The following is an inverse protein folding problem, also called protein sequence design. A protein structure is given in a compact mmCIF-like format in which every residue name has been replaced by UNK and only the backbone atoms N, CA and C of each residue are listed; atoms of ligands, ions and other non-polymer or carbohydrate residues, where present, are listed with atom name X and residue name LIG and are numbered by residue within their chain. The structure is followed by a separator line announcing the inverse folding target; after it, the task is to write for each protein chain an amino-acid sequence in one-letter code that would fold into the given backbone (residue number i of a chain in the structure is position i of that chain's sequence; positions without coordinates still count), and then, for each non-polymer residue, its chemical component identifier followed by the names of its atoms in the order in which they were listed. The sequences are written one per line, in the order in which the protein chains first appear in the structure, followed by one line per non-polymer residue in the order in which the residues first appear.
data_IF_594129035446
#
_entry.id   IF_594129035446
#
_cell.length_a   1.000
_cell.length_b   1.000
_cell.length_c   1.000
_cell.angle_alpha   90.00
_cell.angle_beta   90.00
_cell.angle_gamma   90.00
#
_symmetry.space_group_name_H-M   'P 1'
#
loop_
_entity.id
_entity.type
_entity.pdbx_description
1 polymer ?
#
# COMPACT_ATOMS: atom_id res chain seq x y z
N UNK A 1 -6.43 9.81 21.80
CA UNK A 1 -4.76 9.24 22.19
C UNK A 1 -3.49 10.04 21.49
N UNK A 2 -2.89 9.24 21.68
CA UNK A 2 -1.78 9.91 21.31
C UNK A 2 -0.42 8.53 20.55
N UNK A 3 -1.00 9.04 19.25
CA UNK A 3 0.00 7.79 18.35
C UNK A 3 0.85 7.90 17.12
N UNK A 4 1.51 6.66 17.47
CA UNK A 4 2.99 6.94 16.50
C UNK A 4 2.51 5.79 15.58
N UNK A 5 2.99 7.07 14.23
CA UNK A 5 3.00 5.79 13.14
C UNK A 5 4.68 5.79 12.53
N UNK A 6 5.31 4.64 12.54
CA UNK A 6 6.33 4.22 12.39
C UNK A 6 6.38 4.23 10.56
N UNK A 7 7.22 4.77 10.06
CA UNK A 7 6.85 4.96 8.37
C UNK A 7 8.46 4.95 7.71
N UNK A 8 8.35 3.92 6.41
CA UNK A 8 9.84 4.09 5.88
C UNK A 8 10.52 5.29 4.93
N UNK A 9 9.76 6.25 4.56
CA UNK A 9 9.57 7.07 4.15
C UNK A 9 7.97 7.79 3.62
N UNK A 10 8.48 9.20 4.28
CA UNK A 10 7.24 9.98 4.53
C UNK A 10 7.63 11.67 3.95
N UNK A 11 6.50 12.36 3.07
CA UNK A 11 5.19 11.80 2.57
C UNK A 11 6.21 11.14 1.56
N UNK A 12 5.18 9.97 0.95
CA UNK A 12 5.39 8.45 -0.38
C UNK A 12 3.99 8.80 -1.49
N UNK A 13 4.54 9.11 -2.77
CA UNK A 13 3.52 9.22 -3.41
C UNK A 13 3.14 7.75 -3.51
N UNK A 14 3.15 6.99 -3.34
CA UNK A 14 3.14 5.44 -3.57
C UNK A 14 2.52 4.86 -2.23
N UNK A 15 2.42 5.92 -1.44
CA UNK A 15 1.85 5.44 0.02
C UNK A 15 0.49 6.19 0.46
N UNK A 16 -0.26 7.27 -0.11
CA UNK A 16 -0.99 7.80 -0.18
C UNK A 16 -1.81 7.48 0.65
N UNK A 17 -2.35 6.16 0.64
CA UNK A 17 -3.34 5.07 2.09
C UNK A 17 -2.53 5.13 3.78
N UNK A 18 -1.32 5.81 3.61
CA UNK A 18 -0.27 6.13 5.30
C UNK A 18 -1.08 7.44 5.25
N UNK A 19 -0.94 8.59 4.89
CA UNK A 19 -1.02 9.63 5.03
C UNK A 19 -2.48 9.92 5.09
N UNK A 20 -4.11 9.45 4.48
CA UNK A 20 -5.34 8.64 4.45
C UNK A 20 -5.51 8.55 5.94
N UNK A 21 -4.63 7.46 5.94
CA UNK A 21 -4.72 6.88 7.81
C UNK A 21 -4.25 8.08 8.57
N UNK A 22 -3.55 8.44 8.64
CA UNK A 22 -2.99 9.70 9.52
C UNK A 22 -3.77 10.62 9.63
N UNK A 23 -4.23 11.22 8.57
CA UNK A 23 -5.33 12.42 8.38
C UNK A 23 -6.13 12.11 8.94
N UNK A 24 -7.12 11.02 8.42
CA UNK A 24 -8.47 10.71 9.36
C UNK A 24 -8.36 10.83 10.74
N UNK A 25 -6.98 10.11 11.06
CA UNK A 25 -7.32 9.63 12.68
C UNK A 25 -6.59 11.40 13.23
N UNK A 26 -6.25 12.23 12.80
CA UNK A 26 -5.95 13.68 13.37
C UNK A 26 -7.49 13.96 12.89
N UNK A 27 -8.66 13.95 12.05
CA UNK A 27 -9.88 14.27 12.04
C UNK A 27 -10.66 14.15 13.18
N UNK A 28 -10.31 12.49 13.56
CA UNK A 28 -10.78 11.95 14.86
C UNK A 28 -10.35 12.41 15.94
N UNK A 29 -9.56 13.55 16.23
CA UNK A 29 -9.21 14.54 17.02
C UNK A 29 -8.01 13.75 17.98
N UNK A 30 -7.16 12.84 16.89
CA UNK A 30 -5.82 12.13 18.10
C UNK A 30 -4.91 12.95 17.52
N UNK A 31 -4.00 12.74 18.51
CA UNK A 31 -2.55 13.43 18.34
C UNK A 31 -1.96 12.11 17.95
N UNK A 32 -1.38 12.81 16.48
CA UNK A 32 -0.43 11.75 15.26
C UNK A 32 0.61 12.25 15.58
N UNK A 33 1.70 11.53 15.39
CA UNK A 33 3.26 11.56 15.23
C UNK A 33 3.62 10.50 14.08
N UNK A 34 4.67 11.24 13.02
CA UNK A 34 4.96 10.23 12.07
C UNK A 34 6.78 10.14 12.35
N UNK A 35 6.68 8.64 12.44
CA UNK A 35 8.58 8.74 12.35
C UNK A 35 8.75 8.27 10.70
N UNK A 36 9.89 8.84 10.34
CA UNK A 36 9.90 8.40 9.20
C UNK A 36 11.93 8.58 9.50
N UNK A 37 11.91 7.19 7.96
CA UNK A 37 13.43 6.51 7.93
C UNK A 37 14.11 7.94 7.14
N UNK A 38 13.22 8.50 6.01
CA UNK A 38 13.54 9.11 4.97
C UNK A 38 12.54 10.23 5.20
N UNK A 39 12.85 11.67 4.33
CA UNK A 39 11.99 12.33 3.43
C UNK A 39 12.05 11.63 2.10
N UNK A 40 10.58 11.59 1.96
CA UNK A 40 10.01 11.78 0.66
C UNK A 40 10.48 13.68 0.15
N UNK A 41 9.84 12.64 -1.42
CA UNK A 41 9.93 14.44 -2.25
C UNK A 41 8.63 14.76 -2.43
N UNK A 42 8.16 16.33 -1.79
CA UNK A 42 7.81 17.07 -1.63
C UNK A 42 6.95 17.79 -2.19
N UNK A 43 7.36 17.91 -3.31
CA UNK A 43 7.10 18.30 -4.76
C UNK A 43 5.90 17.95 -5.21
N UNK A 44 5.57 16.26 -4.77
CA UNK A 44 3.98 16.08 -5.52
C UNK A 44 2.99 15.99 -4.20
N UNK A 45 3.17 16.29 -3.11
CA UNK A 45 2.56 16.12 -2.10
C UNK A 45 0.93 16.59 -2.12
N UNK A 46 -0.08 15.75 -1.70
CA UNK A 46 -1.33 16.29 -1.43
C UNK A 46 -1.45 17.46 -0.80
N UNK A 47 -2.46 18.35 -1.43
CA UNK A 47 -3.10 19.35 -0.36
C UNK A 47 -3.16 19.17 1.02
N UNK A 48 -3.78 18.08 1.39
CA UNK A 48 -3.61 17.20 3.21
C UNK A 48 -2.20 17.41 3.50
N UNK A 49 -1.17 17.26 3.22
CA UNK A 49 0.28 17.60 3.88
C UNK A 49 0.63 19.02 4.82
N UNK A 50 0.04 19.96 3.21
CA UNK A 50 -0.29 21.26 4.08
C UNK A 50 -1.30 21.52 4.82
N UNK A 51 -2.21 21.32 4.57
CA UNK A 51 -3.81 21.68 5.15
C UNK A 51 -3.45 21.10 6.91
N UNK A 52 -3.07 19.87 6.96
CA UNK A 52 -2.56 19.34 8.73
C UNK A 52 -0.97 19.74 8.88
N UNK A 53 -0.34 20.39 8.36
CA UNK A 53 0.96 20.73 8.95
C UNK A 53 1.65 19.62 9.58
N UNK A 54 1.29 18.89 8.74
CA UNK A 54 2.46 17.39 8.64
C UNK A 54 4.11 17.44 8.69
N UNK A 55 4.36 18.55 8.70
CA UNK A 55 5.81 18.61 8.85
C UNK A 55 5.92 18.95 9.90
N UNK A 56 5.75 19.51 10.95
CA UNK A 56 5.60 19.48 12.16
C UNK A 56 5.52 18.33 13.24
N UNK A 57 4.82 17.59 12.90
CA UNK A 57 4.10 15.70 13.02
C UNK A 57 5.25 15.04 13.01
N UNK A 58 6.37 15.18 11.85
CA UNK A 58 6.77 14.63 11.38
C UNK A 58 8.39 14.40 11.78
N UNK A 59 8.94 13.58 12.50
CA UNK A 59 10.19 12.90 12.92
C UNK A 59 11.11 12.30 12.08
N UNK A 60 11.87 12.57 11.31
CA UNK A 60 13.30 12.02 10.75
C UNK A 60 14.31 11.56 11.32
N UNK A 61 14.61 10.67 11.27
CA UNK A 61 15.69 9.90 11.96
C UNK A 61 17.04 10.33 11.42
N UNK A 62 17.75 11.45 12.15
CA UNK A 62 18.73 12.02 11.49
C UNK A 62 20.02 10.95 12.20
N UNK A 63 20.44 10.12 11.19
CA UNK A 63 21.62 9.39 11.45
C UNK A 63 22.68 10.39 11.31
N UNK A 64 24.14 11.12 11.62
CA UNK A 64 25.17 11.21 10.97
C UNK A 64 26.22 10.22 9.91
N UNK A 65 26.36 11.04 8.97
CA UNK A 65 26.77 10.46 7.86
C UNK A 65 28.51 9.69 8.27
N UNK A 66 29.17 11.15 8.69
CA UNK A 66 30.18 11.15 9.30
C UNK A 66 30.57 10.27 10.43
N UNK A 67 30.92 9.20 10.58
CA UNK A 67 31.22 8.01 11.73
C UNK A 67 31.96 8.73 13.45
N UNK A 68 32.94 10.09 12.91
CA UNK A 68 33.12 10.35 14.08
C UNK A 68 32.14 11.34 14.84
N UNK A 69 31.43 11.90 14.18
CA UNK A 69 30.36 12.36 14.79
C UNK A 69 29.28 12.11 15.23
N UNK A 70 29.18 10.93 14.75
CA UNK A 70 28.09 9.69 14.91
C UNK A 70 28.76 9.20 16.33
N UNK A 71 29.58 8.58 16.57
CA UNK A 71 30.03 8.57 17.90
C UNK A 71 29.98 9.27 19.17
N UNK A 72 30.36 10.86 18.50
CA UNK A 72 30.51 11.66 19.46
C UNK A 72 28.90 11.87 19.76
N UNK A 73 27.83 12.28 19.43
CA UNK A 73 26.68 12.53 19.81
C UNK A 73 25.60 10.75 20.09
N UNK A 74 26.21 9.95 19.73
CA UNK A 74 25.82 8.90 20.72
C UNK A 74 26.07 8.81 22.23
N UNK A 75 27.56 8.95 22.48
CA UNK A 75 27.97 9.32 23.65
C UNK A 75 26.94 9.95 24.36
N UNK A 76 27.00 11.20 23.53
CA UNK A 76 26.17 12.52 24.48
C UNK A 76 24.84 12.22 24.79
N UNK A 77 23.89 11.20 23.66
CA UNK A 77 22.78 10.53 23.79
C UNK A 77 23.05 9.73 25.28
N UNK A 78 23.90 8.84 25.15
CA UNK A 78 24.08 7.88 26.17
C UNK A 78 23.89 8.61 27.89
N UNK A 79 24.68 9.22 27.33
CA UNK A 79 24.60 10.25 28.99
C UNK A 79 23.08 10.80 29.46
N UNK A 80 22.58 11.70 28.54
CA UNK A 80 21.30 11.66 28.52
C UNK A 80 20.92 11.01 28.89
N UNK A 81 20.41 10.03 27.94
CA UNK A 81 18.95 9.15 27.80
C UNK A 81 19.16 8.08 28.97
N UNK A 82 20.87 7.09 29.12
CA UNK A 82 20.50 6.14 30.46
C UNK A 82 20.07 6.58 31.59
N UNK A 83 19.54 7.13 32.23
CA UNK A 83 19.45 7.50 33.71
C UNK A 83 18.24 7.21 33.79
N UNK A 84 17.75 7.44 32.54
CA UNK A 84 15.99 6.94 32.38
C UNK A 84 15.51 6.02 31.58
N UNK A 85 16.29 5.71 30.49
CA UNK A 85 16.28 4.63 29.49
C UNK A 85 17.38 3.36 29.44
N UNK A 86 17.73 3.30 30.11
CA UNK A 86 18.83 2.32 30.52
C UNK A 86 18.80 1.09 29.23
N UNK A 87 17.75 0.48 29.84
CA UNK A 87 17.05 -0.76 28.70
C UNK A 87 17.30 -0.66 27.43
N UNK A 88 16.81 0.21 27.09
CA UNK A 88 16.65 0.92 25.31
C UNK A 88 18.42 0.62 24.60
N UNK A 89 18.85 1.47 25.59
CA UNK A 89 20.31 1.91 25.33
C UNK A 89 21.18 0.47 25.13
N UNK A 90 21.25 -0.23 26.52
CA UNK A 90 21.44 -1.29 26.17
C UNK A 90 21.23 -2.55 24.99
N UNK A 91 19.86 -2.42 24.71
CA UNK A 91 18.99 -3.27 23.90
C UNK A 91 20.02 -2.68 22.29
N UNK A 92 20.02 -1.03 21.90
CA UNK A 92 20.13 -0.40 20.35
C UNK A 92 21.50 -0.67 20.51
N UNK A 93 22.70 -1.16 21.83
CA UNK A 93 23.79 -1.46 21.26
C UNK A 93 24.37 -2.90 21.55
N UNK A 94 23.33 -3.98 21.59
CA UNK A 94 23.28 -4.93 21.49
C UNK A 94 23.99 -6.09 20.10
N UNK A 95 25.07 -6.05 19.37
CA UNK A 95 25.49 -6.34 18.45
C UNK A 95 25.39 -7.80 18.05
N UNK A 96 25.30 -8.66 19.45
CA UNK A 96 25.05 -9.92 19.12
C UNK A 96 23.60 -9.70 18.85
N UNK A 97 23.08 -9.76 19.15
CA UNK A 97 21.76 -9.50 18.68
C UNK A 97 21.09 -8.69 17.78
N UNK A 98 21.61 -7.42 17.34
CA UNK A 98 21.34 -6.74 15.85
C UNK A 98 22.26 -6.74 14.88
N UNK A 99 23.05 -7.21 15.28
CA UNK A 99 24.40 -7.11 14.33
C UNK A 99 24.90 -5.62 13.77
N UNK A 100 24.86 -5.69 12.45
CA UNK A 100 25.27 -4.61 11.76
C UNK A 100 24.02 -3.26 11.90
N UNK A 101 23.16 -3.44 12.53
CA UNK A 101 22.41 -2.28 12.75
C UNK A 101 22.61 -1.61 14.43
N UNK A 102 22.99 -2.71 15.60
CA UNK A 102 23.57 -1.60 16.70
C UNK A 102 24.97 -1.65 16.29
N UNK A 103 25.57 -1.82 15.72
CA UNK A 103 27.15 -1.77 15.43
C UNK A 103 27.70 -0.49 15.00
N UNK A 104 26.32 -0.36 13.74
CA UNK A 104 26.41 1.42 13.21
C UNK A 104 25.47 2.17 14.10
N UNK A 105 25.24 2.14 14.86
CA UNK A 105 24.53 2.69 16.18
C UNK A 105 23.06 3.61 15.74
N UNK A 106 22.57 2.76 14.67
CA UNK A 106 21.54 3.33 13.74
C UNK A 106 19.94 3.37 14.97
N UNK A 107 20.39 1.88 15.34
CA UNK A 107 19.09 1.40 16.46
C UNK A 107 18.82 2.91 17.68
N UNK A 108 20.25 3.07 17.95
CA UNK A 108 20.22 4.44 18.97
C UNK A 108 19.42 5.15 18.70
N UNK A 109 19.70 5.75 17.09
CA UNK A 109 19.56 7.08 16.87
C UNK A 109 18.22 7.05 16.55
N UNK A 110 17.43 5.85 16.30
CA UNK A 110 16.16 5.49 15.82
C UNK A 110 15.25 5.66 17.40
N UNK A 111 15.85 4.75 18.10
CA UNK A 111 15.11 4.78 19.64
C UNK A 111 14.77 6.81 20.21
N UNK A 112 15.82 7.10 19.98
CA UNK A 112 15.77 8.71 20.49
C UNK A 112 14.45 9.67 20.68
N UNK A 113 14.07 9.70 19.22
CA UNK A 113 12.86 10.56 19.09
C UNK A 113 11.40 9.95 19.91
N UNK A 114 11.86 9.05 20.08
CA UNK A 114 10.60 7.79 20.74
C UNK A 114 10.69 7.88 22.15
N UNK A 115 11.79 8.50 22.97
CA UNK A 115 12.41 8.70 24.21
C UNK A 115 12.27 10.03 24.83
N UNK A 116 12.33 10.85 23.62
CA UNK A 116 12.37 12.31 24.25
C UNK A 116 11.40 12.83 24.63
N UNK A 117 10.10 12.39 24.27
CA UNK A 117 8.75 12.91 25.05
C UNK A 117 8.64 12.73 26.42
N UNK A 118 8.15 13.71 26.93
CA UNK A 118 7.38 13.93 28.00
C UNK A 118 6.17 13.00 28.83
N UNK A 119 5.21 12.32 27.57
CA UNK A 119 4.01 11.22 27.69
C UNK A 119 4.50 10.60 26.41
N UNK A 120 4.47 9.32 26.96
CA UNK A 120 4.33 7.81 25.88
C UNK A 120 3.47 7.96 24.96
N UNK A 121 3.73 7.62 23.99
CA UNK A 121 2.00 7.14 22.98
C UNK A 121 1.32 5.87 23.46
N UNK A 122 0.29 6.13 23.61
CA UNK A 122 -0.28 5.40 23.64
C UNK A 122 -0.53 3.98 22.74
N UNK A 123 -0.12 4.09 21.38
CA UNK A 123 0.19 3.28 20.41
C UNK A 123 1.31 3.31 19.44
N UNK A 124 1.66 2.72 19.03
CA UNK A 124 2.89 2.52 17.88
C UNK A 124 2.09 1.84 16.89
N UNK A 125 2.17 2.20 15.60
CA UNK A 125 1.42 1.69 14.31
C UNK A 125 2.47 1.65 13.59
N UNK A 126 2.99 0.62 13.18
CA UNK A 126 3.98 0.16 12.07
C UNK A 126 3.16 -0.05 10.70
N UNK A 127 3.84 0.54 9.92
CA UNK A 127 3.54 0.29 8.60
C UNK A 127 3.52 -1.01 7.65
N UNK A 128 4.68 -1.62 8.36
CA UNK A 128 5.59 -2.63 7.76
C UNK A 128 5.55 -3.41 8.64
N UNK A 129 5.65 -5.27 8.63
CA UNK A 129 6.07 -5.72 9.44
C UNK A 129 7.27 -6.04 9.96
N UNK A 130 8.75 -5.15 8.77
CA UNK A 130 9.76 -4.63 9.09
C UNK A 130 10.10 -3.87 10.17
N UNK A 131 8.98 -2.86 10.01
CA UNK A 131 9.06 -1.37 10.79
C UNK A 131 8.38 -2.34 12.46
N UNK A 132 7.56 -3.14 12.25
CA UNK A 132 7.21 -3.69 13.61
C UNK A 132 8.29 -4.33 14.62
N UNK A 133 9.16 -5.50 13.46
CA UNK A 133 10.57 -6.02 13.78
C UNK A 133 11.12 -5.36 14.61
N UNK A 134 11.48 -3.90 14.10
CA UNK A 134 12.64 -2.69 14.56
C UNK A 134 11.76 -2.15 15.82
N UNK A 135 10.34 -2.13 15.68
CA UNK A 135 9.65 -1.93 17.46
C UNK A 135 9.54 -2.65 18.35
N UNK A 136 9.40 -3.92 18.00
CA UNK A 136 9.66 -4.19 19.11
C UNK A 136 10.88 -4.77 19.90
N UNK A 137 11.88 -4.62 19.23
CA UNK A 137 13.42 -4.60 19.13
C UNK A 137 14.06 -3.46 20.06
N UNK A 138 13.35 -2.05 19.80
CA UNK A 138 13.94 -1.51 20.49
C UNK A 138 13.10 -0.98 22.09
N UNK A 139 12.01 -1.38 22.03
CA UNK A 139 10.82 -0.74 22.97
C UNK A 139 10.75 -1.77 23.78
N UNK A 140 11.09 -1.35 25.39
CA UNK A 140 11.27 -2.32 26.61
C UNK A 140 9.95 -2.84 26.95
N UNK A 141 9.55 -3.97 26.77
CA UNK A 141 7.97 -4.38 27.37
C UNK A 141 7.79 -3.98 28.84
N UNK A 142 8.36 -3.42 29.49
CA UNK A 142 8.30 -3.17 30.70
C UNK A 142 7.92 -1.86 30.93
N UNK A 143 8.15 -0.75 29.79
CA UNK A 143 7.70 0.74 29.92
C UNK A 143 6.13 0.85 29.85
N UNK A 144 4.99 0.12 30.43
CA UNK A 144 3.98 0.48 30.56
C UNK A 144 2.97 -0.01 29.08
N UNK A 145 1.93 -0.01 29.49
CA UNK A 145 0.77 -0.34 28.43
C UNK A 145 0.93 0.41 26.89
N UNK A 146 2.32 0.25 26.07
CA UNK A 146 2.59 0.65 24.48
C UNK A 146 1.88 -0.61 24.29
N UNK A 147 0.89 -0.53 22.94
CA UNK A 147 0.66 -1.66 22.29
C UNK A 147 1.14 -1.09 20.46
N UNK A 148 2.09 -1.99 20.54
CA UNK A 148 2.42 -2.55 18.99
C UNK A 148 1.77 -3.04 17.84
N UNK A 149 0.56 -1.87 17.06
CA UNK A 149 0.17 -2.61 15.86
C UNK A 149 1.27 -2.18 14.63
N UNK A 150 1.39 -4.01 14.22
CA UNK A 150 1.87 -3.73 12.54
C UNK A 150 0.80 -3.91 11.26
N UNK A 151 0.57 -3.27 10.61
CA UNK A 151 -0.15 -3.14 9.33
C UNK A 151 0.80 -4.46 8.45
N UNK A 152 0.63 -5.05 7.64
CA UNK A 152 0.90 -6.10 6.77
C UNK A 152 0.04 -6.06 5.12
N UNK A 153 1.35 -5.66 4.45
CA UNK A 153 1.16 -4.97 2.95
C UNK A 153 0.96 -5.62 1.70
N UNK A 154 1.61 -6.87 1.93
CA UNK A 154 1.87 -7.78 0.99
C UNK A 154 3.97 -8.00 0.37
N UNK A 155 4.95 -7.41 -0.02
CA UNK A 155 6.24 -7.81 0.10
C UNK A 155 6.32 -8.01 1.52
N UNK A 156 6.09 -7.36 2.25
CA UNK A 156 6.65 -7.75 3.85
C UNK A 156 6.57 -9.50 4.16
N UNK A 157 5.61 -9.71 3.64
CA UNK A 157 4.84 -11.10 4.32
C UNK A 157 5.33 -12.27 3.11
N UNK A 158 5.27 -11.53 1.94
CA UNK A 158 5.41 -12.68 0.84
C UNK A 158 7.06 -12.81 0.51
N UNK A 159 7.79 -11.41 0.17
CA UNK A 159 8.97 -11.75 -0.56
C UNK A 159 10.24 -11.65 0.84
N UNK A 160 9.70 -10.84 1.62
CA UNK A 160 10.87 -10.66 3.13
C UNK A 160 10.96 -12.01 3.71
N UNK A 161 9.73 -12.52 4.05
CA UNK A 161 9.80 -13.93 4.71
C UNK A 161 10.35 -14.98 4.70
N UNK A 162 10.39 -14.68 2.93
CA UNK A 162 10.87 -15.93 2.46
C UNK A 162 12.05 -15.77 1.94
N UNK A 163 13.08 -14.63 2.18
CA UNK A 163 14.14 -14.44 2.15
C UNK A 163 14.69 -14.98 3.86
N UNK A 164 13.72 -14.56 4.57
CA UNK A 164 14.63 -14.50 6.37
C UNK A 164 13.26 -15.16 7.20
N UNK A 165 13.45 -16.79 6.46
CA UNK A 165 12.69 -17.45 7.75
C UNK A 165 12.44 -17.21 8.90
N UNK A 166 11.74 -17.37 9.52
CA UNK A 166 11.24 -17.26 10.56
C UNK A 166 11.84 -16.00 11.76
N UNK A 167 11.87 -14.60 11.20
CA UNK A 167 12.74 -13.39 11.56
C UNK A 167 11.53 -13.23 12.21
N UNK A 168 10.39 -13.05 11.90
CA UNK A 168 8.81 -12.25 12.32
C UNK A 168 8.43 -13.31 13.89
N UNK A 169 9.28 -14.17 14.41
CA UNK A 169 8.84 -14.68 15.46
C UNK A 169 8.73 -14.00 16.90
N UNK A 170 9.85 -13.30 16.87
CA UNK A 170 9.83 -12.23 17.62
C UNK A 170 8.51 -10.87 17.97
N UNK A 171 8.68 -10.82 16.50
CA UNK A 171 7.44 -9.44 15.89
C UNK A 171 6.08 -10.63 16.48
N UNK A 172 6.15 -11.45 16.35
CA UNK A 172 4.66 -12.18 16.78
C UNK A 172 4.18 -12.47 18.16
N UNK A 173 5.45 -12.93 18.55
CA UNK A 173 5.26 -12.84 19.64
C UNK A 173 4.95 -11.73 20.93
N UNK A 174 5.78 -10.81 20.90
CA UNK A 174 5.39 -9.46 21.10
C UNK A 174 4.63 -8.10 20.67
N UNK A 175 4.14 -7.79 19.19
CA UNK A 175 3.16 -7.81 18.94
C UNK A 175 1.98 -7.67 19.70
N UNK A 176 0.83 -7.11 19.40
CA UNK A 176 0.06 -6.37 20.29
C UNK A 176 -1.16 -7.42 19.04
N UNK A 177 -1.79 -6.06 17.96
CA UNK A 177 -1.99 -6.52 16.47
C UNK A 177 -1.46 -6.79 15.60
N UNK A 178 -1.57 -7.77 14.93
CA UNK A 178 -1.51 -7.20 13.18
C UNK A 178 -2.67 -7.26 12.16
N UNK A 179 -2.48 -6.40 10.91
CA UNK A 179 -3.47 -6.25 10.58
C UNK A 179 -3.09 -6.15 9.21
N UNK A 180 -3.14 -7.13 8.59
CA UNK A 180 -3.23 -7.77 7.26
C UNK A 180 -4.22 -6.75 6.27
N UNK A 181 -3.92 -6.47 5.27
CA UNK A 181 -4.67 -5.93 4.33
C UNK A 181 -5.94 -6.30 3.69
N UNK A 182 -5.67 -8.01 3.61
CA UNK A 182 -6.36 -8.39 3.18
C UNK A 182 -6.38 -10.17 3.78
N UNK A 183 -7.66 -10.61 3.58
CA UNK A 183 -7.65 -12.25 4.18
C UNK A 183 -6.85 -13.37 3.56
N UNK A 184 -6.34 -13.22 2.30
CA UNK A 184 -4.99 -13.68 1.83
C UNK A 184 -3.61 -13.46 2.55
N UNK A 185 -3.38 -12.50 3.55
CA UNK A 185 -2.53 -12.07 3.88
C UNK A 185 -2.49 -12.31 5.36
N UNK A 186 -3.77 -12.33 6.30
CA UNK A 186 -4.24 -12.83 7.02
C UNK A 186 -3.77 -14.81 6.81
N UNK A 187 -4.14 -15.23 6.01
CA UNK A 187 -3.75 -17.13 5.98
C UNK A 187 -2.35 -17.03 5.71
N UNK A 188 -1.79 -16.16 5.41
CA UNK A 188 -0.02 -16.15 5.40
C UNK A 188 0.43 -16.13 6.20
N UNK A 189 0.01 -15.31 7.10
CA UNK A 189 0.58 -14.74 8.75
C UNK A 189 0.66 -16.05 9.57
N UNK A 190 -0.61 -16.90 9.34
CA UNK A 190 -1.22 -17.75 10.30
C UNK A 190 0.11 -19.32 9.48
N UNK A 191 0.49 -19.24 8.38
CA UNK A 191 0.82 -20.23 8.02
C UNK A 191 2.46 -19.83 8.55
N UNK A 192 3.20 -18.75 8.67
CA UNK A 192 4.06 -18.11 9.16
C UNK A 192 4.38 -18.06 10.86
N UNK A 193 2.98 -18.68 11.44
CA UNK A 193 3.16 -18.87 12.97
C UNK A 193 2.58 -18.15 13.66
N UNK A 194 2.21 -16.77 12.92
CA UNK A 194 1.36 -15.92 13.99
C UNK A 194 0.32 -16.27 14.54
N UNK A 195 -0.38 -16.42 15.64
CA UNK A 195 -1.75 -16.65 16.43
C UNK A 195 -2.69 -16.07 15.27
N UNK A 196 -3.65 -16.65 15.12
CA UNK A 196 -4.82 -15.90 14.82
C UNK A 196 -5.55 -14.74 15.29
N UNK A 197 -5.66 -15.29 17.09
CA UNK A 197 -6.15 -13.97 18.11
C UNK A 197 -5.61 -12.84 18.13
N UNK A 198 -4.32 -12.68 17.76
CA UNK A 198 -3.85 -11.50 17.19
C UNK A 198 -3.90 -10.75 15.52
N UNK A 199 -4.55 -11.26 14.89
CA UNK A 199 -4.49 -10.70 13.80
C UNK A 199 -5.95 -10.59 13.67
N UNK A 200 -6.22 -9.14 12.50
CA UNK A 200 -7.34 -8.69 12.20
C UNK A 200 -7.34 -7.97 11.11
N UNK A 201 -8.01 -8.48 10.39
CA UNK A 201 -8.33 -8.03 8.47
C UNK A 201 -8.32 -6.79 9.13
N UNK A 202 -7.45 -5.73 8.29
CA UNK A 202 -7.90 -4.12 7.73
C UNK A 202 -7.70 -3.53 6.96
N UNK A 203 -8.82 -3.35 6.01
CA UNK A 203 -8.46 -2.78 4.78
C UNK A 203 -7.94 -1.50 4.87
N UNK A 204 -7.34 -0.90 3.53
CA UNK A 204 -7.22 0.45 3.34
C UNK A 204 -8.08 1.11 2.19
N UNK A 205 -8.52 2.29 2.39
CA UNK A 205 -9.41 2.90 1.47
C UNK A 205 -8.73 3.72 0.31
N UNK A 206 -9.83 4.33 -0.31
CA UNK A 206 -9.60 5.88 -0.90
C UNK A 206 -10.81 6.54 -0.09
N UNK A 207 -10.40 8.26 -0.80
CA UNK A 207 -11.76 8.86 -0.43
C UNK A 207 -12.72 8.56 -1.82
N UNK A 208 -13.38 8.33 -1.29
CA UNK A 208 -14.50 8.02 -2.68
C UNK A 208 -15.52 9.45 -3.07
N UNK A 209 -15.72 10.35 -1.79
CA UNK A 209 -15.85 11.50 -2.32
C UNK A 209 -14.90 12.21 -3.34
N UNK A 210 -13.77 12.05 -3.45
CA UNK A 210 -12.77 12.71 -4.75
C UNK A 210 -13.28 12.29 -5.92
N UNK A 211 -14.25 11.20 -5.87
CA UNK A 211 -13.81 10.42 -7.38
C UNK A 211 -15.42 10.42 -8.10
N UNK A 212 -15.63 11.38 -9.04
CA UNK A 212 -17.12 11.21 -8.88
C UNK A 212 -17.26 9.81 -9.95
N UNK A 213 -18.61 9.42 -9.87
CA UNK A 213 -18.91 8.42 -10.62
C UNK A 213 -19.55 8.94 -12.02
N UNK A 214 -19.48 7.87 -13.12
CA UNK A 214 -19.62 8.38 -14.06
C UNK A 214 -20.41 7.49 -14.33
N UNK A 215 -21.40 7.37 -15.21
CA UNK A 215 -22.30 6.62 -15.66
C UNK A 215 -21.97 6.53 -17.32
N UNK A 216 -21.61 5.63 -17.65
CA UNK A 216 -20.78 5.14 -19.22
C UNK A 216 -22.11 4.71 -20.22
N UNK A 217 -22.19 5.66 -21.01
CA UNK A 217 -22.92 5.71 -22.15
C UNK A 217 -21.81 5.13 -23.53
N UNK A 218 -21.73 4.04 -24.24
CA UNK A 218 -20.91 4.02 -25.28
C UNK A 218 -22.05 4.80 -26.87
N UNK A 219 -21.38 5.22 -27.18
CA UNK A 219 -21.96 5.60 -28.79
C UNK A 219 -21.05 4.40 -29.88
N UNK A 220 -22.15 3.88 -30.34
CA UNK A 220 -22.23 2.42 -31.07
C UNK A 220 -21.05 3.06 -32.28
N UNK A 221 -20.47 1.69 -32.59
CA UNK A 221 -19.14 2.21 -33.84
C UNK A 221 -17.50 3.00 -33.03
N UNK A 222 -17.59 3.57 -32.16
CA UNK A 222 -16.43 4.14 -31.47
C UNK A 222 -15.98 3.25 -30.73
N UNK A 223 -14.42 3.85 -30.40
CA UNK A 223 -13.19 2.73 -30.03
C UNK A 223 -13.39 2.76 -28.48
N UNK A 224 -13.33 1.62 -27.94
CA UNK A 224 -13.45 1.13 -26.31
C UNK A 224 -12.33 1.76 -25.83
N UNK A 225 -12.17 2.83 -24.97
CA UNK A 225 -11.09 3.28 -24.30
C UNK A 225 -10.98 2.18 -23.19
N UNK A 226 -9.79 1.86 -22.69
CA UNK A 226 -8.89 0.26 -21.80
C UNK A 226 -7.93 1.30 -21.36
N UNK A 227 -8.12 1.32 -20.08
CA UNK A 227 -7.00 1.51 -19.33
C UNK A 227 -6.17 0.83 -18.17
N UNK A 228 -5.10 1.19 -17.75
CA UNK A 228 -4.12 0.43 -17.12
C UNK A 228 -3.69 1.59 -16.23
N UNK A 229 -3.48 1.84 -14.96
CA UNK A 229 -2.37 2.72 -13.94
C UNK A 229 -1.90 1.59 -13.20
N UNK A 230 -0.35 1.51 -13.16
CA UNK A 230 0.76 0.84 -12.31
C UNK A 230 1.31 1.47 -12.16
N UNK A 231 2.48 1.02 -11.64
CA UNK A 231 4.19 0.73 -11.78
C UNK A 231 4.10 -0.66 -12.88
N UNK A 232 5.10 0.03 -13.37
CA UNK A 232 5.61 -0.68 -14.84
C UNK A 232 6.78 -1.79 -14.47
N UNK A 233 6.25 -2.92 -13.29
CA UNK A 233 6.89 -4.08 -12.84
C UNK A 233 5.96 -5.04 -13.05
N UNK A 234 7.01 -6.33 -12.99
CA UNK A 234 6.48 -7.83 -13.50
C UNK A 234 5.30 -7.92 -12.63
N UNK A 235 4.92 -7.84 -11.17
CA UNK A 235 3.49 -8.46 -10.99
C UNK A 235 2.08 -7.61 -11.45
N UNK A 236 2.14 -6.68 -12.13
CA UNK A 236 1.09 -5.75 -13.01
C UNK A 236 0.64 -6.25 -13.97
N UNK A 237 1.37 -7.64 -14.66
CA UNK A 237 0.97 -8.28 -15.74
C UNK A 237 0.69 -7.86 -17.02
N UNK A 238 1.22 -6.20 -17.27
CA UNK A 238 0.85 -5.42 -18.28
C UNK A 238 1.32 -6.48 -19.09
N UNK A 239 2.60 -7.18 -19.76
CA UNK A 239 2.53 -7.80 -20.57
C UNK A 239 1.46 -8.68 -21.32
N UNK A 240 0.72 -9.35 -20.72
CA UNK A 240 -0.63 -10.16 -20.89
C UNK A 240 -1.57 -9.02 -21.46
N UNK A 241 -1.70 -7.75 -20.70
CA UNK A 241 -2.73 -6.63 -21.25
C UNK A 241 -2.61 -6.52 -22.74
N UNK A 242 -1.45 -6.52 -23.18
CA UNK A 242 -0.60 -5.99 -24.57
C UNK A 242 -0.97 -7.27 -25.52
N UNK A 243 -0.73 -8.75 -24.60
CA UNK A 243 -1.37 -9.65 -25.59
C UNK A 243 -3.03 -9.78 -25.73
N UNK A 244 -3.26 -9.57 -25.03
CA UNK A 244 -4.88 -9.82 -25.31
C UNK A 244 -5.37 -8.64 -26.18
N UNK A 245 -4.95 -7.05 -25.84
CA UNK A 245 -5.22 -6.08 -26.87
C UNK A 245 -5.10 -6.38 -28.21
N UNK A 246 -3.60 -7.14 -28.29
CA UNK A 246 -3.23 -6.83 -29.84
C UNK A 246 -4.11 -8.05 -30.68
N UNK A 247 -4.20 -9.10 -29.87
CA UNK A 247 -5.39 -10.17 -29.96
C UNK A 247 -6.75 -9.97 -30.76
N UNK A 248 -7.00 -8.56 -30.08
CA UNK A 248 -8.64 -8.18 -30.26
C UNK A 248 -8.36 -7.16 -31.12
N UNK A 249 -7.40 -6.47 -31.34
CA UNK A 249 -7.33 -5.37 -32.67
C UNK A 249 -6.76 -6.21 -33.89
N UNK A 250 -6.03 -7.40 -33.93
CA UNK A 250 -6.09 -8.18 -35.00
C UNK A 250 -7.51 -9.14 -35.69
N UNK A 251 -8.05 -9.21 -34.75
CA UNK A 251 -9.85 -9.50 -34.97
C UNK A 251 -10.59 -8.65 -35.35
N UNK A 252 -10.07 -7.03 -35.31
CA UNK A 252 -11.27 -6.14 -35.72
C UNK A 252 -11.78 -5.28 -34.92
N UNK A 253 -11.76 -5.51 -33.50
CA UNK A 253 -11.87 -4.52 -32.70
C UNK A 253 -11.65 -3.53 -32.44
N UNK A 254 -12.56 -2.62 -31.97
CA UNK A 254 -12.42 -0.88 -32.50
C UNK A 254 -12.13 -0.67 -30.64
N UNK A 255 -10.78 -0.44 -30.16
CA UNK A 255 -9.72 0.19 -29.04
C UNK A 255 -8.81 0.79 -29.02
N UNK A 256 -8.91 1.54 -27.91
CA UNK A 256 -7.86 2.54 -27.60
C UNK A 256 -7.06 1.88 -26.18
N UNK A 257 -5.89 1.68 -26.08
CA UNK A 257 -5.23 1.25 -24.60
C UNK A 257 -4.04 2.23 -24.03
N UNK A 258 -4.39 2.96 -23.05
CA UNK A 258 -3.54 3.70 -22.13
C UNK A 258 -3.12 3.25 -21.14
N UNK A 259 -1.60 3.24 -21.28
CA UNK A 259 -1.01 3.22 -19.39
C UNK A 259 -0.61 3.65 -19.27
N UNK A 260 -0.79 4.53 -17.64
CA UNK A 260 -0.79 5.35 -16.72
C UNK A 260 0.64 4.59 -16.47
N UNK A 261 1.74 5.10 -15.72
CA UNK A 261 2.60 4.79 -14.95
C UNK A 261 4.52 4.76 -15.31
N UNK A 262 4.89 4.46 -14.81
CA UNK A 262 6.49 4.07 -14.91
C UNK A 262 7.38 2.94 -13.91
N UNK A 263 8.21 2.52 -14.91
CA UNK A 263 8.72 1.45 -14.13
C UNK A 263 9.93 0.50 -14.47
N UNK A 264 10.80 -0.59 -14.29
CA UNK A 264 11.42 -1.23 -15.36
C UNK A 264 11.43 -2.20 -16.09
N UNK A 265 10.00 -2.02 -16.62
CA UNK A 265 9.64 -2.89 -17.87
C UNK A 265 9.11 -1.73 -19.04
N UNK A 266 9.70 -0.84 -18.90
CA UNK A 266 9.13 0.47 -19.63
C UNK A 266 9.52 0.22 -21.07
N UNK A 267 10.86 0.23 -21.00
CA UNK A 267 11.53 -0.32 -22.14
C UNK A 267 10.86 -1.39 -23.45
N UNK A 268 11.00 -2.77 -21.72
CA UNK A 268 10.35 -3.77 -23.04
C UNK A 268 8.94 -3.81 -22.91
N UNK A 269 8.33 -3.16 -22.55
CA UNK A 269 6.47 -2.84 -22.87
C UNK A 269 6.37 -1.82 -24.34
N UNK A 270 7.68 -0.84 -24.56
CA UNK A 270 7.62 -0.60 -25.75
C UNK A 270 8.27 -1.22 -26.86
N UNK A 271 9.00 -2.17 -26.43
CA UNK A 271 9.40 -2.89 -27.52
C UNK A 271 8.45 -3.51 -28.07
N UNK A 272 7.68 -4.47 -26.90
CA UNK A 272 6.32 -5.27 -27.34
C UNK A 272 5.41 -4.64 -28.19
N UNK A 273 5.39 -3.46 -28.02
CA UNK A 273 4.10 -2.66 -28.52
C UNK A 273 4.59 -2.57 -30.31
N UNK A 274 5.88 -1.74 -30.49
CA UNK A 274 6.55 -1.90 -31.85
C UNK A 274 6.51 -3.36 -32.62
N UNK A 275 6.79 -4.45 -31.97
CA UNK A 275 6.75 -6.03 -32.49
C UNK A 275 5.61 -6.24 -32.52
N UNK A 276 4.20 -6.10 -32.05
CA UNK A 276 3.01 -6.49 -32.25
C UNK A 276 2.04 -5.68 -33.28
N UNK A 277 3.29 -4.41 -33.60
CA UNK A 277 2.13 -3.14 -34.60
C UNK A 277 1.42 -2.35 -33.99
N UNK A 278 1.15 -2.48 -32.86
CA UNK A 278 0.10 -1.54 -32.12
C UNK A 278 0.30 0.11 -31.77
N UNK A 279 1.05 0.70 -31.83
CA UNK A 279 1.43 1.68 -31.26
C UNK A 279 0.82 2.71 -31.70
N UNK A 280 -0.34 3.27 -32.69
CA UNK A 280 -1.46 3.73 -33.26
C UNK A 280 -2.41 3.89 -31.71
N UNK A 281 -2.78 2.26 -31.49
CA UNK A 281 -3.67 2.26 -30.58
C UNK A 281 -3.25 1.98 -29.03
N UNK A 282 -2.20 2.03 -28.70
CA UNK A 282 -1.63 1.96 -27.23
C UNK A 282 -0.88 2.92 -27.27
N UNK A 283 -0.70 3.34 -26.08
CA UNK A 283 -0.07 4.60 -25.54
C UNK A 283 0.35 4.61 -24.18
N UNK A 284 1.81 4.37 -23.98
CA UNK A 284 2.31 4.61 -22.90
C UNK A 284 2.93 5.95 -22.44
N UNK A 285 1.83 6.51 -21.43
CA UNK A 285 1.95 7.85 -21.05
C UNK A 285 2.75 8.22 -19.52
N UNK A 286 3.51 7.21 -18.79
CA UNK A 286 4.61 7.26 -18.01
C UNK A 286 3.71 7.99 -16.97
N UNK A 287 4.47 8.61 -15.94
CA UNK A 287 4.11 9.12 -14.90
C UNK A 287 3.04 10.20 -14.91
N UNK A 288 1.80 10.44 -14.05
CA UNK A 288 0.77 11.17 -14.06
C UNK A 288 0.50 11.62 -12.61
N UNK A 289 -0.08 12.70 -12.53
CA UNK A 289 -0.64 13.24 -11.65
C UNK A 289 -1.99 12.86 -11.01
N UNK A 290 -2.26 12.60 -9.91
CA UNK A 290 -3.32 12.46 -9.03
C UNK A 290 -4.74 12.79 -9.87
N UNK A 291 -4.49 13.67 -10.57
CA UNK A 291 -5.84 14.46 -11.29
C UNK A 291 -5.81 14.62 -12.84
N UNK A 292 -4.54 14.44 -13.21
CA UNK A 292 -4.80 13.18 -14.62
C UNK A 292 -5.21 11.84 -14.54
N UNK A 293 -4.65 11.35 -13.61
CA UNK A 293 -5.23 9.48 -13.71
C UNK A 293 -6.57 9.84 -13.14
N UNK A 294 -7.02 10.72 -12.81
CA UNK A 294 -8.69 10.66 -11.78
C UNK A 294 -9.72 10.54 -13.50
N UNK A 295 -9.18 12.05 -14.51
CA UNK A 295 -9.70 12.36 -15.90
C UNK A 295 -9.57 11.07 -16.75
N UNK A 296 -8.25 10.32 -16.48
CA UNK A 296 -8.22 8.93 -17.48
C UNK A 296 -9.54 7.99 -16.77
N UNK A 297 -9.58 8.18 -16.05
CA UNK A 297 -10.33 6.78 -14.94
C UNK A 297 -12.05 7.23 -15.40
N UNK A 298 -12.36 8.53 -15.42
CA UNK A 298 -13.36 9.27 -15.78
C UNK A 298 -14.14 9.07 -17.37
N UNK A 299 -13.01 9.30 -18.31
CA UNK A 299 -12.82 9.29 -19.55
C UNK A 299 -12.47 7.66 -20.16
N UNK A 300 -12.22 6.61 -19.23
CA UNK A 300 -12.53 5.12 -19.80
C UNK A 300 -13.50 4.48 -19.77
N UNK A 301 -13.55 3.16 -20.47
CA UNK A 301 -14.38 2.88 -20.46
C UNK A 301 -14.64 1.25 -19.64
N UNK A 302 -13.38 0.57 -19.11
CA UNK A 302 -12.60 -0.35 -19.03
C UNK A 302 -11.01 -0.06 -18.13
N UNK A 303 -10.94 -0.59 -16.89
CA UNK A 303 -9.91 -0.97 -16.69
C UNK A 303 -9.42 -2.46 -16.53
N UNK A 304 -8.32 -2.74 -17.25
CA UNK A 304 -7.60 -4.02 -16.72
C UNK A 304 -6.59 -3.52 -15.72
N UNK A 305 -6.51 -4.94 -15.08
CA UNK A 305 -5.57 -4.69 -14.02
C UNK A 305 -4.69 -6.11 -13.61
N UNK A 306 -4.02 -6.89 -14.64
CA UNK A 306 -4.10 -8.25 -14.73
C UNK A 306 -2.70 -8.57 -13.58
N UNK A 307 -3.29 -8.38 -12.42
CA UNK A 307 -1.45 -8.33 -11.26
C UNK A 307 -1.73 -10.09 -11.54
N UNK A 308 -0.09 -10.08 -11.21
CA UNK A 308 -0.02 -11.69 -10.59
C UNK A 308 1.28 -11.97 -9.50
N UNK A 309 1.37 -13.10 -9.55
CA UNK A 309 2.69 -13.56 -9.06
C UNK A 309 3.66 -13.25 -9.27
N UNK A 310 4.94 -12.78 -8.94
CA UNK A 310 6.07 -12.59 -9.87
C UNK A 310 6.76 -13.27 -9.93
N UNK A 311 8.24 -13.62 -10.70
CA UNK A 311 9.09 -15.00 -10.52
C UNK A 311 9.78 -15.09 -8.90
N UNK A 312 10.26 -13.74 -8.61
CA UNK A 312 10.46 -13.30 -7.03
C UNK A 312 9.65 -13.65 -6.04
N UNK A 313 8.29 -13.74 -6.41
CA UNK A 313 7.12 -14.44 -5.36
C UNK A 313 6.59 -12.78 -4.83
N UNK A 314 6.72 -11.94 -5.54
CA UNK A 314 6.25 -10.63 -5.34
C UNK A 314 4.59 -10.49 -5.82
N UNK A 315 3.40 -10.40 -4.73
CA UNK A 315 2.42 -10.58 -4.83
C UNK A 315 1.53 -8.87 -4.49
N UNK A 316 0.87 -8.14 -4.47
CA UNK A 316 0.26 -7.79 -4.33
C UNK A 316 -0.80 -7.56 -3.04
N UNK A 317 -1.26 -7.21 -2.50
CA UNK A 317 -2.56 -6.42 -1.51
C UNK A 317 -3.53 -6.27 -2.43
N UNK A 318 -4.26 -5.34 -2.15
CA UNK A 318 -5.91 -4.81 -2.78
C UNK A 318 -4.92 -3.26 -3.60
N UNK A 319 -5.13 -3.61 -5.19
CA UNK A 319 -4.20 -2.18 -5.94
C UNK A 319 -5.53 -1.26 -5.73
N UNK A 320 -4.95 -0.07 -5.79
CA UNK A 320 -5.85 1.01 -5.41
C UNK A 320 -6.27 1.88 -6.94
N UNK A 321 -5.78 1.16 -7.65
CA UNK A 321 -6.41 1.34 -8.97
C UNK A 321 -7.24 1.30 -9.26
N UNK A 322 -7.67 0.15 -8.79
CA UNK A 322 -9.24 -0.88 -9.07
C UNK A 322 -10.26 -0.14 -8.18
N UNK A 323 -9.55 0.12 -6.67
CA UNK A 323 -11.01 0.88 -6.14
C UNK A 323 -11.02 2.38 -6.88
N UNK A 324 -10.28 3.35 -6.91
CA UNK A 324 -10.35 4.41 -7.79
C UNK A 324 -11.15 4.39 -9.40
N UNK A 325 -11.24 3.14 -10.42
CA UNK A 325 -11.51 2.46 -11.05
C UNK A 325 -13.25 2.49 -10.46
N UNK A 326 -13.24 2.00 -9.80
CA UNK A 326 -14.48 0.90 -9.31
C UNK A 326 -15.32 2.45 -8.72
N UNK A 327 -14.67 3.45 -7.97
CA UNK A 327 -15.23 4.41 -7.59
C UNK A 327 -15.52 5.81 -8.33
N UNK A 328 -15.33 5.57 -9.94
CA UNK A 328 -15.81 6.26 -10.69
C UNK A 328 -16.56 5.28 -11.82
N UNK A 329 -17.09 4.26 -11.36
CA UNK A 329 -18.03 3.40 -12.01
C UNK A 329 -17.40 2.48 -12.95
N UNK A 330 -16.08 2.44 -13.33
CA UNK A 330 -15.24 1.69 -14.17
C UNK A 330 -15.77 0.07 -14.16
N UNK A 331 -16.16 -0.69 -14.55
CA UNK A 331 -15.87 -1.75 -14.65
C UNK A 331 -14.42 -2.48 -14.72
N UNK A 332 -14.20 -3.76 -14.16
CA UNK A 332 -12.38 -3.88 -13.91
C UNK A 332 -12.64 -5.54 -14.50
N UNK A 333 -11.32 -5.39 -15.36
CA UNK A 333 -11.19 -7.10 -15.29
C UNK A 333 -9.53 -6.92 -14.89
N UNK A 334 -9.68 -8.14 -13.92
CA UNK A 334 -8.28 -8.38 -12.85
C UNK A 334 -8.14 -9.58 -12.83
N UNK A 335 -7.52 -10.06 -12.17
CA UNK A 335 -7.01 -11.58 -12.23
C UNK A 335 -7.61 -12.18 -11.01
N UNK A 336 -7.92 -13.11 -10.26
CA UNK A 336 -7.68 -14.02 -8.88
C UNK A 336 -6.27 -14.16 -8.41
N UNK A 337 -6.12 -12.97 -7.78
CA UNK A 337 -5.11 -12.45 -7.06
C UNK A 337 -4.75 -12.32 -6.15
N UNK A 338 -4.32 -12.46 -4.73
CA UNK A 338 -4.16 -12.35 -3.77
C UNK A 338 -5.81 -11.71 -3.31
N UNK A 339 -5.68 -10.40 -2.85
CA UNK A 339 -6.94 -9.90 -2.14
C UNK A 339 -7.65 -9.07 -2.64
N UNK A 340 -7.73 -9.90 -4.65
CA UNK A 340 -8.55 -8.89 -5.45
C UNK A 340 -10.03 -9.19 -5.56
N UNK A 341 -9.78 -10.69 -5.36
CA UNK A 341 -11.59 -11.67 -5.55
C UNK A 341 -12.04 -11.03 -3.68
N UNK A 342 -11.51 -10.08 -2.95
CA UNK A 342 -12.57 -9.33 -1.93
C UNK A 342 -13.05 -8.30 -2.23
N UNK A 343 -12.29 -7.28 -3.33
CA UNK A 343 -12.43 -6.35 -3.75
C UNK A 343 -13.54 -6.49 -5.13
N UNK A 344 -13.35 -7.60 -6.15
CA UNK A 344 -14.01 -7.28 -6.90
C UNK A 344 -14.86 -8.86 -7.13
N UNK A 345 -16.20 -8.45 -6.97
CA UNK A 345 -16.89 -10.15 -7.11
C UNK A 345 -17.07 -10.42 -8.65
N UNK A 346 -16.67 -11.43 -8.92
CA UNK A 346 -16.72 -11.66 -10.41
C UNK A 346 -17.83 -12.56 -11.20
N UNK A 347 -17.95 -11.30 -12.42
CA UNK A 347 -19.42 -11.17 -12.93
C UNK A 347 -21.01 -10.07 -12.22
N UNK A 348 -20.18 -9.39 -11.33
CA UNK A 348 -20.87 -8.62 -10.58
C UNK A 348 -20.27 -7.04 -10.45
N UNK A 349 -19.36 -6.88 -9.86
CA UNK A 349 -18.32 -6.07 -9.90
C UNK A 349 -17.03 -5.81 -11.09
N UNK A 350 -16.98 -6.45 -11.59
CA UNK A 350 -16.36 -6.81 -12.30
C UNK A 350 -15.80 -8.45 -12.92
N UNK A 351 -14.77 -8.55 -14.28
CA UNK A 351 -14.56 -9.61 -14.21
C UNK A 351 -13.27 -10.14 -13.84
N UNK A 352 -13.17 -11.47 -13.23
CA UNK A 352 -11.50 -11.66 -12.78
C UNK A 352 -11.30 -13.35 -13.73
N UNK A 353 -10.08 -13.29 -13.73
CA UNK A 353 -9.38 -14.44 -15.16
C UNK A 353 -8.06 -14.58 -14.28
N UNK A 354 -7.61 -16.11 -14.34
CA UNK A 354 -6.78 -16.46 -13.85
C UNK A 354 -5.07 -15.97 -14.25
N UNK A 355 -4.79 -15.91 -13.33
CA UNK A 355 -2.96 -15.18 -13.85
C UNK A 355 -2.47 -15.45 -15.19
N UNK A 356 -1.61 -14.54 -15.74
CA UNK A 356 -1.08 -14.90 -16.70
C UNK A 356 -1.61 -16.06 -18.15
N UNK A 357 -2.89 -15.32 -17.88
CA UNK A 357 -3.95 -16.00 -18.63
C UNK A 357 -4.05 -14.67 -20.00
N UNK A 358 -3.55 -14.43 -20.88
CA UNK A 358 -4.20 -13.17 -21.93
C UNK A 358 -5.22 -13.45 -23.20
N UNK A 359 -5.64 -15.00 -23.00
CA UNK A 359 -7.00 -15.41 -24.01
C UNK A 359 -8.11 -14.92 -23.22
N UNK A 360 -8.41 -15.27 -22.05
CA UNK A 360 -9.01 -15.49 -20.71
C UNK A 360 -9.18 -13.68 -20.44
N UNK A 361 -8.20 -13.10 -20.58
CA UNK A 361 -8.01 -11.42 -20.11
C UNK A 361 -8.72 -11.03 -21.80
N UNK A 362 -8.31 -11.25 -22.86
CA UNK A 362 -9.23 -11.13 -24.30
C UNK A 362 -10.73 -10.96 -24.42
N UNK A 363 -10.91 -12.39 -24.28
CA UNK A 363 -12.21 -12.71 -23.95
C UNK A 363 -13.24 -11.91 -22.98
N UNK A 364 -12.93 -11.58 -21.99
CA UNK A 364 -13.78 -10.89 -20.62
C UNK A 364 -13.58 -9.38 -21.43
N UNK A 365 -12.29 -9.14 -22.04
CA UNK A 365 -12.33 -7.30 -22.51
C UNK A 365 -13.85 -7.56 -24.13
N UNK A 366 -13.51 -8.58 -24.54
CA UNK A 366 -14.46 -8.77 -25.95
C UNK A 366 -15.66 -8.97 -25.30
N UNK A 367 -16.07 -9.54 -24.24
CA UNK A 367 -17.75 -9.59 -23.62
C UNK A 367 -17.81 -8.31 -23.20
N UNK A 368 -16.94 -7.59 -22.31
CA UNK A 368 -17.28 -5.92 -22.24
C UNK A 368 -18.00 -5.40 -23.24
N UNK A 369 -16.90 -5.24 -24.10
CA UNK A 369 -17.10 -4.47 -25.55
C UNK A 369 -18.48 -4.64 -25.96
N UNK A 370 -18.86 -5.69 -25.94
CA UNK A 370 -20.01 -6.24 -26.99
C UNK A 370 -21.10 -6.44 -26.39
N UNK A 371 -21.52 -5.67 -24.81
CA UNK A 371 -22.37 -5.67 -23.97
C UNK A 371 -22.22 -4.56 -23.15
N UNK A 372 -22.13 -3.04 -23.58
CA UNK A 372 -22.24 -2.23 -23.38
C UNK A 372 -23.51 -1.53 -21.25
N UNK A 373 -24.55 -2.67 -21.24
CA UNK A 373 -25.37 -2.37 -20.62
C UNK A 373 -24.84 -3.17 -19.35
N UNK A 374 -24.29 -4.05 -19.75
CA UNK A 374 -23.37 -5.35 -18.49
C UNK A 374 -22.26 -4.34 -18.28
N UNK A 375 -21.79 -3.02 -18.54
CA UNK A 375 -20.42 -2.58 -18.07
C UNK A 375 -20.95 -1.34 -16.88
N UNK A 376 -21.84 -0.40 -17.55
CA UNK A 376 -22.80 0.35 -16.30
C UNK A 376 -23.52 -0.29 -15.23
N UNK A 377 -23.72 -1.71 -15.07
CA UNK A 377 -24.26 -2.36 -14.20
C UNK A 377 -23.04 -2.65 -12.83
N UNK A 378 -22.13 -3.05 -13.57
CA UNK A 378 -21.05 -3.50 -12.76
C UNK A 378 -20.41 -2.14 -12.61
N UNK A 379 -20.30 -1.01 -13.00
CA UNK A 379 -19.34 0.33 -12.68
C UNK A 379 -20.18 0.80 -11.21
N UNK A 380 -21.90 0.15 -11.49
CA UNK A 380 -22.89 0.32 -10.01
C UNK A 380 -22.59 -0.08 -9.31
N UNK A 381 -22.54 -1.64 -9.27
CA UNK A 381 -21.56 -2.34 -8.20
C UNK A 381 -21.24 -1.97 -7.62
N UNK A 382 -20.07 -1.91 -8.43
CA UNK A 382 -18.10 -1.73 -7.98
C UNK A 382 -18.46 -0.67 -6.93
N UNK A 383 -19.17 0.64 -7.29
CA UNK A 383 -19.30 1.87 -6.80
C UNK A 383 -20.07 1.37 -5.50
N UNK A 384 -20.63 0.97 -5.19
CA UNK A 384 -21.58 0.35 -4.14
C UNK A 384 -20.51 -0.31 -3.16
N UNK A 385 -19.65 -1.39 -3.96
CA UNK A 385 -18.80 -2.53 -3.19
C UNK A 385 -17.86 -1.21 -2.38
N UNK A 386 -17.42 -0.46 -3.01
CA UNK A 386 -15.96 0.50 -2.52
C UNK A 386 -16.72 1.50 -1.73
N UNK A 387 -17.95 2.07 -1.84
CA UNK A 387 -18.64 3.04 -0.57
C UNK A 387 -18.51 2.09 0.85
N UNK A 388 -18.90 0.85 0.54
CA UNK A 388 -19.33 0.13 1.74
C UNK A 388 -18.14 -0.56 2.79
N UNK A 389 -17.42 -1.07 1.57
CA UNK A 389 -16.22 -1.90 2.37
C UNK A 389 -14.69 -1.14 2.11
N UNK A 390 -14.33 0.03 1.12
CA UNK A 390 -13.05 0.72 1.12
C UNK A 390 -12.88 2.19 1.18
N UNK A 391 -14.47 2.61 1.47
CA UNK A 391 -14.07 3.80 2.25
C UNK A 391 -13.62 4.56 3.21
N UNK A 392 -12.16 5.78 3.05
CA UNK A 392 -11.37 5.50 3.88
C UNK A 392 -11.85 6.50 5.44
N UNK A 393 -13.12 6.65 5.30
CA UNK A 393 -13.70 7.42 6.66
C UNK A 393 -14.41 6.23 7.20
N UNK A 394 -14.52 5.56 7.00
CA UNK A 394 -15.75 4.41 7.50
C UNK A 394 -13.89 3.58 7.80
N UNK A 395 -12.88 3.24 7.08
CA UNK A 395 -11.55 2.29 7.23
C UNK A 395 -10.88 2.94 8.45
N UNK A 396 -11.31 4.51 8.96
CA UNK A 396 -10.38 5.43 9.94
C UNK A 396 -11.52 5.11 11.18
N UNK A 397 -12.55 5.09 11.23
CA UNK A 397 -13.63 4.71 12.04
C UNK A 397 -12.79 3.22 12.58
N UNK A 398 -13.15 2.47 12.14
CA UNK A 398 -12.83 1.04 12.30
C UNK A 398 -11.62 1.31 12.84
N UNK A 399 -10.38 1.61 12.30
CA UNK A 399 -8.83 1.69 12.57
C UNK A 399 -9.00 2.42 14.47
N UNK A 400 -9.54 3.19 14.33
CA UNK A 400 -10.13 4.16 15.66
C UNK A 400 -10.75 3.07 16.77
N UNK A 401 -11.90 2.16 16.51
CA UNK A 401 -12.34 1.29 17.22
C UNK A 401 -11.55 0.34 17.84
N UNK A 402 -10.32 -0.36 16.60
CA UNK A 402 -9.04 -1.31 17.34
C UNK A 402 -8.46 -0.71 18.28
N UNK A 403 -8.00 0.51 18.21
CA UNK A 403 -7.15 0.95 19.23
C UNK A 403 -8.07 1.43 20.62
N UNK A 404 -9.05 2.05 20.44
CA UNK A 404 -9.65 1.58 21.56
C UNK A 404 -10.69 0.15 22.18
N UNK A 405 -10.28 -0.32 21.33
CA UNK A 405 -10.37 -2.17 22.19
C UNK A 405 -8.63 -2.33 22.79
N UNK A 406 -7.92 -2.23 22.34
CA UNK A 406 -6.44 -2.28 22.57
C UNK A 406 -6.21 -1.61 23.83
N UNK A 407 -6.74 -0.38 23.98
CA UNK A 407 -6.35 0.61 25.22
C UNK A 407 -7.45 0.00 26.75
N UNK A 408 -8.58 -1.02 25.95
CA UNK A 408 -9.53 -1.59 27.12
C UNK A 408 -9.18 -2.32 27.97
N UNK A 409 -8.24 -3.28 27.30
CA UNK A 409 -7.74 -4.49 27.55
C UNK A 409 -6.43 -4.49 28.27
N UNK A 410 -6.13 -3.48 28.66
CA UNK A 410 -4.81 -2.92 29.68
C UNK A 410 -5.72 -2.90 31.05
#
# INVERSE_FOLDING_TARGET
MKIAFLVSEFPSVSQTFVLNQIVGLMDLGHDVHIFADKSGNTVTTHGNYEKYDLSKHTHYYRIPKNWLVRIVKAIAFIIQYAPRNYDVICRSLNVFRYGKQAWSLSLLFMSIPLLERERPFDIIHCQFGTLGLRAVSLLPIRTGNRKIVTSIRGSDVTVFLKKHPGIYRELFRKGYWFLPVCEFLKERLIQEGCAEKKIVVHYYGIDCSKFQYVQRQRVPGEAVKVLTVARLVEKKGIVFALEAVSGLLSKGEKLEYTIVGDGLLRGHLEQMIGRMGIERQVKLLGWKTHEEVKRLLEESHVLVAPSLTSDGGDQEGIPNAIKEAMACGLPVISTFHSGIPELVTDGITGLLVPERDANSLADSLAYLIRNPAICSKMGQAGRRQVEQKFDTHRLNKQLEGLYLGVMRES
#
